data_IF_092557734159
#
_entry.id   IF_092557734159
#
_cell.length_a   1.000
_cell.length_b   1.000
_cell.length_c   1.000
_cell.angle_alpha   90.00
_cell.angle_beta   90.00
_cell.angle_gamma   90.00
#
_symmetry.space_group_name_H-M   'P 1'
#
loop_
_entity.id
_entity.type
_entity.pdbx_description
1 polymer ?
#
# COMPACT_ATOMS: atom_id res chain seq x y z
N UNK A 1 2.13 65.62 34.31
CA UNK A 1 1.56 64.44 33.24
C UNK A 1 2.32 64.35 31.61
N UNK A 2 3.01 64.95 30.84
CA UNK A 2 3.48 64.29 29.39
C UNK A 2 4.76 63.59 29.97
N UNK A 3 5.79 63.24 30.81
CA UNK A 3 6.28 61.91 31.01
C UNK A 3 5.69 60.78 31.27
N UNK A 4 4.76 60.46 32.16
CA UNK A 4 4.51 59.08 31.98
C UNK A 4 3.14 58.52 30.92
N UNK A 5 3.56 59.17 29.95
CA UNK A 5 2.42 59.25 28.46
C UNK A 5 4.04 58.72 27.70
N UNK A 6 5.10 59.00 27.68
CA UNK A 6 6.60 58.48 27.13
C UNK A 6 6.83 57.04 27.29
N UNK A 7 6.84 56.83 28.91
CA UNK A 7 6.96 55.85 29.44
C UNK A 7 6.57 54.65 29.12
N UNK A 8 4.95 55.18 29.22
CA UNK A 8 3.57 53.99 28.61
C UNK A 8 3.80 53.96 27.41
N UNK A 9 4.34 54.65 26.13
CA UNK A 9 4.33 54.33 24.88
C UNK A 9 5.59 53.16 24.84
N UNK A 10 6.99 53.28 25.35
CA UNK A 10 7.97 52.59 25.46
C UNK A 10 7.63 50.78 25.73
N UNK A 11 6.67 50.83 27.21
CA UNK A 11 6.40 49.62 27.57
C UNK A 11 5.43 49.19 26.04
N UNK A 12 4.89 49.69 25.52
CA UNK A 12 3.87 49.11 24.11
C UNK A 12 4.48 48.78 23.41
N UNK A 13 5.53 49.34 23.01
CA UNK A 13 6.79 49.07 21.92
C UNK A 13 7.26 47.91 22.00
N UNK A 14 7.61 47.83 22.89
CA UNK A 14 8.63 46.56 23.74
C UNK A 14 7.64 45.41 23.88
N UNK A 15 6.54 45.63 24.07
CA UNK A 15 5.71 44.43 24.21
C UNK A 15 5.15 44.37 22.90
N UNK A 16 4.82 44.68 21.88
CA UNK A 16 4.79 44.59 20.31
C UNK A 16 6.12 43.87 19.54
N UNK A 17 6.92 44.22 20.18
CA UNK A 17 8.38 43.56 19.67
C UNK A 17 8.34 42.22 19.75
N UNK A 18 7.99 41.84 20.75
CA UNK A 18 8.30 40.33 21.89
C UNK A 18 7.18 39.60 21.03
N UNK A 19 5.81 40.27 20.82
CA UNK A 19 5.38 39.39 20.44
C UNK A 19 5.64 38.89 18.81
N UNK A 20 5.78 40.31 17.69
CA UNK A 20 6.53 40.44 16.69
C UNK A 20 7.43 39.15 16.07
N UNK A 21 8.54 39.21 17.45
CA UNK A 21 9.67 38.14 17.39
C UNK A 21 9.07 36.69 17.45
N UNK A 22 8.28 36.52 18.53
CA UNK A 22 7.55 35.77 18.68
C UNK A 22 6.92 34.88 17.68
N UNK A 23 5.90 35.53 17.24
CA UNK A 23 4.65 35.23 15.87
C UNK A 23 6.18 34.70 14.83
N UNK A 24 7.24 35.73 14.94
CA UNK A 24 8.33 35.24 13.36
C UNK A 24 9.17 33.73 13.51
N UNK A 25 9.63 33.63 15.17
CA UNK A 25 9.94 32.79 16.13
C UNK A 25 8.87 31.38 15.76
N UNK A 26 7.44 31.80 15.83
CA UNK A 26 6.60 30.37 15.66
C UNK A 26 6.70 29.91 13.94
N UNK A 27 6.32 30.65 13.30
CA UNK A 27 6.57 30.78 11.46
C UNK A 27 7.57 29.88 11.52
N UNK A 28 8.97 30.28 11.52
CA UNK A 28 10.21 29.74 11.28
C UNK A 28 10.45 28.16 12.04
N UNK A 29 9.81 28.10 13.34
CA UNK A 29 9.93 26.41 13.71
C UNK A 29 8.79 25.37 12.69
N UNK A 30 7.40 26.34 12.68
CA UNK A 30 6.45 25.69 12.10
C UNK A 30 6.82 25.43 10.40
N UNK A 31 7.48 25.91 9.62
CA UNK A 31 8.17 26.21 8.65
C UNK A 31 9.14 24.90 8.29
N UNK A 32 10.20 24.71 9.44
CA UNK A 32 11.06 24.13 9.44
C UNK A 32 10.42 22.38 9.86
N UNK A 33 9.40 22.65 10.76
CA UNK A 33 9.12 21.41 11.24
C UNK A 33 8.27 20.83 9.94
N UNK A 34 7.44 21.32 8.71
CA UNK A 34 7.14 21.08 7.69
C UNK A 34 7.71 20.39 6.66
N UNK A 35 9.35 21.31 6.60
CA UNK A 35 10.27 20.89 5.76
C UNK A 35 11.18 19.40 5.93
N UNK A 36 11.35 19.37 7.78
CA UNK A 36 11.85 18.19 7.82
C UNK A 36 10.72 16.84 7.94
N UNK A 37 9.36 16.94 7.90
CA UNK A 37 8.17 16.41 7.17
C UNK A 37 8.60 15.88 5.90
N UNK A 38 8.38 16.50 5.11
CA UNK A 38 8.50 16.28 3.79
C UNK A 38 9.44 15.61 3.16
N UNK A 39 11.10 15.64 4.09
CA UNK A 39 12.33 15.59 3.73
C UNK A 39 12.13 13.82 4.60
N UNK A 40 11.69 13.69 5.62
CA UNK A 40 11.24 11.97 5.66
C UNK A 40 10.10 11.34 5.55
N UNK A 41 9.12 11.89 4.99
CA UNK A 41 8.05 11.12 4.37
C UNK A 41 8.79 9.84 3.27
N UNK A 42 9.62 10.08 2.68
CA UNK A 42 10.09 9.00 1.56
C UNK A 42 10.50 7.79 2.79
N UNK A 43 11.12 7.85 4.16
CA UNK A 43 11.58 6.93 4.83
C UNK A 43 10.55 6.19 6.16
N UNK A 44 9.07 7.56 5.78
CA UNK A 44 7.89 6.69 6.43
C UNK A 44 7.24 5.73 5.96
N UNK A 45 7.34 5.18 5.10
CA UNK A 45 6.63 3.90 4.59
C UNK A 45 7.17 2.91 4.91
N UNK A 46 8.46 2.75 4.76
CA UNK A 46 9.27 1.95 4.91
C UNK A 46 9.50 1.49 7.00
N UNK A 47 9.62 2.68 7.40
CA UNK A 47 9.19 2.40 9.06
C UNK A 47 8.09 1.74 9.69
N UNK A 48 7.24 2.55 8.74
CA UNK A 48 5.36 1.99 8.94
C UNK A 48 5.78 0.22 9.07
N UNK A 49 6.69 -0.24 7.65
CA UNK A 49 6.27 -1.85 7.17
C UNK A 49 6.92 -2.23 8.27
N UNK A 50 8.49 -1.90 8.68
CA UNK A 50 9.12 -2.63 9.41
C UNK A 50 8.69 -2.66 11.02
N UNK A 51 7.82 -1.66 11.35
CA UNK A 51 6.94 -1.88 12.85
C UNK A 51 6.29 -2.49 12.58
N UNK A 52 5.46 -2.68 11.36
CA UNK A 52 4.47 -3.91 11.30
C UNK A 52 4.87 -5.49 11.18
N UNK A 53 6.33 -5.18 10.34
CA UNK A 53 6.88 -6.91 10.81
C UNK A 53 7.36 -7.05 12.34
N UNK A 54 7.80 -6.34 12.88
CA UNK A 54 8.09 -6.28 14.69
C UNK A 54 7.55 -6.89 15.06
N UNK A 55 5.87 -6.14 14.94
CA UNK A 55 4.69 -6.83 15.39
C UNK A 55 4.20 -7.77 15.32
N UNK A 56 4.32 -8.42 13.80
CA UNK A 56 3.74 -9.90 13.39
C UNK A 56 5.36 -10.76 14.43
N UNK A 57 5.87 -10.39 14.22
CA UNK A 57 7.22 -11.46 14.87
C UNK A 57 7.51 -11.14 16.61
N UNK A 58 7.02 -10.07 17.27
CA UNK A 58 7.00 -9.92 18.55
C UNK A 58 6.28 -11.32 19.04
N UNK A 59 5.34 -11.79 19.05
CA UNK A 59 4.94 -13.05 19.58
C UNK A 59 6.44 -14.09 19.94
N UNK A 60 6.77 -14.57 18.16
CA UNK A 60 7.77 -15.46 18.20
C UNK A 60 8.94 -14.84 19.15
N UNK A 61 9.84 -14.12 18.99
CA UNK A 61 10.62 -12.92 19.66
C UNK A 61 10.31 -13.46 21.47
N UNK A 62 8.94 -12.68 21.69
CA UNK A 62 8.81 -13.21 23.37
C UNK A 62 8.54 -15.05 23.91
N UNK A 63 8.34 -15.82 22.78
CA UNK A 63 8.53 -17.62 23.02
C UNK A 63 9.84 -17.53 23.28
N UNK A 64 10.73 -17.11 22.19
CA UNK A 64 12.29 -17.25 22.25
C UNK A 64 12.89 -16.74 23.07
N UNK A 65 12.75 -15.48 23.58
CA UNK A 65 13.14 -14.67 24.91
C UNK A 65 13.08 -15.75 26.32
N UNK A 66 12.03 -16.22 26.46
CA UNK A 66 12.53 -17.54 27.64
C UNK A 66 13.31 -18.50 27.38
N UNK A 67 14.03 -18.33 26.75
CA UNK A 67 15.35 -19.68 26.53
C UNK A 67 16.08 -18.93 26.33
N UNK A 68 16.24 -17.48 25.61
CA UNK A 68 18.03 -16.82 25.33
C UNK A 68 17.75 -15.66 25.27
N UNK A 69 18.81 -14.56 25.29
CA UNK A 69 19.12 -13.38 25.08
C UNK A 69 18.24 -13.03 23.84
N UNK A 70 17.58 -11.81 23.98
CA UNK A 70 16.34 -10.81 23.14
C UNK A 70 17.37 -10.72 22.38
N UNK A 71 18.49 -10.32 22.21
CA UNK A 71 19.08 -10.25 20.85
C UNK A 71 19.30 -11.70 20.03
N UNK A 72 19.29 -12.85 20.35
CA UNK A 72 19.54 -13.83 19.90
C UNK A 72 17.94 -14.07 19.12
N UNK A 73 16.87 -14.07 20.15
CA UNK A 73 15.75 -14.41 19.77
C UNK A 73 15.02 -13.28 18.98
N UNK A 74 15.39 -12.09 19.13
CA UNK A 74 15.11 -11.04 17.31
C UNK A 74 15.71 -11.89 16.29
N UNK A 75 17.12 -12.23 16.39
CA UNK A 75 18.24 -12.28 15.46
C UNK A 75 17.72 -13.78 14.55
N UNK A 76 17.02 -14.62 15.48
CA UNK A 76 16.60 -16.00 14.90
C UNK A 76 15.19 -15.84 14.70
N UNK A 77 13.84 -14.81 14.96
CA UNK A 77 12.90 -14.61 14.56
C UNK A 77 12.86 -14.42 13.44
N UNK A 78 13.97 -13.21 13.18
CA UNK A 78 14.04 -12.28 11.46
C UNK A 78 14.25 -13.47 10.82
N UNK A 79 15.86 -14.60 10.39
CA UNK A 79 16.28 -15.37 9.91
C UNK A 79 14.99 -16.57 9.68
N UNK A 80 13.98 -16.91 10.58
CA UNK A 80 12.87 -17.89 10.39
C UNK A 80 11.83 -16.98 9.24
N UNK A 81 11.42 -15.91 9.47
CA UNK A 81 10.31 -14.91 8.51
C UNK A 81 11.05 -14.47 7.65
N UNK A 82 12.48 -14.15 7.35
CA UNK A 82 12.90 -13.89 5.94
C UNK A 82 13.45 -15.21 4.94
N UNK A 83 13.53 -16.52 5.60
CA UNK A 83 13.64 -17.67 5.20
C UNK A 83 12.07 -18.03 4.54
N UNK A 84 11.43 -17.95 5.22
CA UNK A 84 9.82 -18.33 5.11
C UNK A 84 9.55 -17.68 3.74
N UNK A 85 9.62 -16.05 3.73
CA UNK A 85 9.04 -15.60 2.82
C UNK A 85 9.91 -15.97 1.53
N UNK A 86 11.23 -15.79 1.72
CA UNK A 86 12.45 -16.24 0.81
C UNK A 86 11.80 -17.38 -0.07
N UNK A 87 11.72 -18.40 1.00
CA UNK A 87 11.14 -19.49 0.23
C UNK A 87 9.90 -19.40 -0.84
N UNK A 88 8.75 -18.97 0.05
CA UNK A 88 7.27 -18.75 -0.41
C UNK A 88 7.72 -17.52 -1.76
N UNK A 89 7.92 -16.65 -1.87
CA UNK A 89 8.12 -16.34 -3.27
C UNK A 89 9.12 -16.87 -4.32
N UNK A 90 10.36 -16.98 -3.74
CA UNK A 90 11.11 -18.16 -4.69
C UNK A 90 10.38 -19.37 -5.28
N UNK A 91 9.32 -19.87 -4.77
CA UNK A 91 8.47 -20.44 -5.46
C UNK A 91 6.93 -20.48 -5.91
N UNK A 92 7.21 -19.56 -5.84
CA UNK A 92 5.39 -18.26 -5.89
C UNK A 92 5.58 -17.23 -7.48
N UNK A 93 6.55 -16.63 -7.25
CA UNK A 93 7.12 -15.92 -8.01
C UNK A 93 7.07 -16.28 -9.33
N UNK A 94 7.77 -17.68 -9.78
CA UNK A 94 7.74 -17.75 -11.12
C UNK A 94 6.61 -18.21 -11.67
N UNK A 95 5.40 -19.23 -10.68
CA UNK A 95 4.18 -19.21 -10.97
C UNK A 95 3.73 -18.85 -11.29
N UNK A 96 3.61 -17.32 -11.07
CA UNK A 96 2.76 -16.12 -11.24
C UNK A 96 2.90 -15.14 -12.40
N UNK A 97 5.00 -15.50 -12.53
CA UNK A 97 5.28 -14.46 -13.88
C UNK A 97 4.70 -15.91 -15.42
N UNK A 98 4.54 -17.31 -15.09
CA UNK A 98 3.90 -17.83 -16.37
C UNK A 98 2.86 -17.90 -16.63
N UNK A 99 2.06 -17.76 -15.16
CA UNK A 99 0.74 -17.67 -15.59
C UNK A 99 0.43 -16.40 -16.48
N UNK A 100 1.04 -15.12 -15.72
CA UNK A 100 1.26 -13.90 -16.65
C UNK A 100 1.26 -13.83 -17.83
N UNK A 101 2.58 -14.70 -18.13
CA UNK A 101 2.63 -14.52 -19.92
C UNK A 101 1.95 -14.68 -20.42
N UNK A 102 1.11 -16.02 -20.02
CA UNK A 102 0.43 -16.94 -20.75
C UNK A 102 -0.94 -15.92 -20.72
N UNK A 103 -1.12 -15.28 -19.53
CA UNK A 103 -2.23 -14.21 -19.80
C UNK A 103 -2.27 -13.39 -20.38
N UNK A 104 -1.22 -12.78 -21.10
CA UNK A 104 -0.30 -11.73 -21.99
C UNK A 104 -0.98 -12.81 -23.49
N UNK A 105 -0.41 -13.79 -23.17
CA UNK A 105 -0.32 -14.32 -24.71
C UNK A 105 -2.07 -14.65 -25.34
N UNK A 106 -2.89 -14.86 -24.40
CA UNK A 106 -4.23 -15.31 -24.68
C UNK A 106 -5.36 -13.73 -24.78
N UNK A 107 -4.57 -12.71 -24.66
CA UNK A 107 -5.25 -11.12 -24.59
C UNK A 107 -5.46 -11.14 -25.52
N UNK A 108 -5.52 -11.85 -26.63
CA UNK A 108 -5.63 -11.29 -28.06
C UNK A 108 -7.03 -12.20 -28.98
N UNK A 109 -7.31 -13.67 -27.88
CA UNK A 109 -8.05 -14.47 -28.17
C UNK A 109 -9.43 -13.81 -27.03
N UNK A 110 -9.22 -13.46 -25.87
CA UNK A 110 -10.02 -12.65 -25.15
C UNK A 110 -10.70 -11.85 -25.46
N UNK A 111 -9.98 -10.59 -26.49
CA UNK A 111 -10.52 -9.60 -26.95
C UNK A 111 -11.24 -10.21 -28.14
N UNK A 112 -10.83 -11.02 -28.83
CA UNK A 112 -11.72 -11.40 -30.25
C UNK A 112 -12.95 -11.63 -29.63
N UNK A 113 -12.80 -12.79 -28.67
CA UNK A 113 -13.69 -13.25 -28.34
C UNK A 113 -15.46 -12.66 -27.29
N UNK A 114 -14.40 -11.77 -26.92
CA UNK A 114 -15.97 -10.12 -26.33
C UNK A 114 -16.01 -9.95 -27.87
N UNK A 115 -15.30 -9.52 -28.58
CA UNK A 115 -16.01 -8.54 -29.75
C UNK A 115 -17.14 -9.97 -30.42
N UNK A 116 -16.74 -10.83 -30.52
CA UNK A 116 -18.17 -11.77 -30.91
C UNK A 116 -19.50 -11.92 -30.37
N UNK A 117 -18.87 -12.25 -29.16
CA UNK A 117 -19.77 -11.67 -28.13
C UNK A 117 -20.42 -10.74 -28.21
N UNK A 118 -20.08 -9.29 -28.25
CA UNK A 118 -20.64 -8.52 -28.51
C UNK A 118 -21.95 -8.33 -29.72
N UNK A 119 -21.00 -8.72 -31.05
CA UNK A 119 -21.92 -9.01 -32.03
C UNK A 119 -23.13 -9.97 -31.93
N UNK A 120 -22.75 -10.82 -31.46
CA UNK A 120 -23.84 -12.03 -31.56
C UNK A 120 -25.36 -11.22 -30.78
N UNK A 121 -24.97 -10.15 -29.86
CA UNK A 121 -26.00 -9.50 -28.91
C UNK A 121 -26.47 -8.29 -30.12
N UNK A 122 -25.80 -7.83 -30.36
CA UNK A 122 -26.25 -6.67 -31.63
C UNK A 122 -27.02 -7.05 -32.46
N UNK A 123 -26.68 -8.58 -32.88
CA UNK A 123 -27.23 -8.98 -34.41
C UNK A 123 -28.46 -9.67 -34.10
N UNK A 124 -28.74 -9.76 -32.81
CA UNK A 124 -30.22 -10.64 -31.86
C UNK A 124 -30.81 -9.42 -31.50
N UNK A 125 -30.81 -8.40 -32.08
CA UNK A 125 -31.87 -7.67 -31.54
C UNK A 125 -31.85 -6.91 -30.00
N UNK A 126 -31.10 -7.43 -29.12
CA UNK A 126 -31.80 -7.89 -28.10
C UNK A 126 -31.80 -6.53 -27.34
N UNK A 127 -31.01 -5.46 -27.81
CA UNK A 127 -30.42 -4.26 -27.25
C UNK A 127 -30.30 -2.88 -28.02
N UNK A 128 -30.62 -3.40 -29.63
CA UNK A 128 -30.53 -2.26 -30.56
C UNK A 128 -31.70 -0.87 -30.26
N UNK A 129 -32.92 -0.99 -29.66
CA UNK A 129 -33.84 -0.41 -30.31
C UNK A 129 -33.79 0.99 -28.94
N UNK A 130 -32.33 0.85 -28.19
CA UNK A 130 -32.03 1.73 -27.25
C UNK A 130 -30.70 2.23 -27.04
N UNK A 131 -29.77 1.60 -27.85
CA UNK A 131 -28.47 2.02 -28.37
C UNK A 131 -28.29 3.38 -29.52
N UNK A 132 -29.42 3.32 -30.18
CA UNK A 132 -28.73 4.68 -31.07
C UNK A 132 -29.23 6.12 -30.42
N UNK A 133 -29.59 6.17 -29.33
CA UNK A 133 -29.95 7.07 -28.34
C UNK A 133 -28.61 7.37 -27.60
N UNK A 134 -27.67 6.74 -26.88
CA UNK A 134 -26.89 6.92 -25.99
C UNK A 134 -25.33 6.89 -26.59
N UNK A 135 -24.80 5.97 -27.84
CA UNK A 135 -24.15 5.66 -28.59
C UNK A 135 -24.49 6.44 -29.90
N UNK A 136 -23.78 7.58 -30.46
CA UNK A 136 -24.24 8.27 -31.59
C UNK A 136 -24.10 7.83 -32.90
N UNK A 137 -24.66 7.86 -34.06
CA UNK A 137 -24.39 6.76 -35.45
C UNK A 137 -23.04 6.74 -35.96
N UNK A 138 -22.08 7.11 -35.28
CA UNK A 138 -20.99 6.85 -35.22
C UNK A 138 -20.22 5.55 -35.13
N UNK A 139 -21.21 4.68 -34.22
CA UNK A 139 -20.84 3.24 -33.80
C UNK A 139 -21.82 2.31 -34.20
N UNK A 140 -22.59 2.22 -34.94
CA UNK A 140 -23.46 1.24 -35.85
C UNK A 140 -23.12 1.65 -37.33
N UNK A 141 -22.98 0.28 -37.97
CA UNK A 141 -22.53 -1.16 -37.61
C UNK A 141 -21.01 -1.13 -37.40
N UNK A 142 -20.34 -1.49 -35.98
CA UNK A 142 -18.85 -1.67 -36.12
C UNK A 142 -18.48 -2.80 -36.50
N UNK A 143 -18.43 -2.97 -37.85
CA UNK A 143 -17.85 -4.43 -38.70
C UNK A 143 -16.92 -4.77 -37.35
N UNK A 144 -17.78 -5.77 -36.79
CA UNK A 144 -16.34 -6.72 -36.12
C UNK A 144 -14.78 -6.77 -35.75
N UNK A 145 -14.91 -6.85 -37.03
CA UNK A 145 -13.29 -6.65 -37.57
C UNK A 145 -12.76 -5.53 -37.19
N UNK A 146 -13.71 -3.82 -37.23
CA UNK A 146 -13.07 -2.79 -36.82
C UNK A 146 -13.26 -2.37 -35.70
N UNK A 147 -13.78 -3.61 -34.43
CA UNK A 147 -13.22 -3.61 -33.19
C UNK A 147 -12.30 -4.15 -32.72
N UNK A 148 -12.46 -5.33 -33.22
CA UNK A 148 -11.29 -6.12 -33.04
C UNK A 148 -9.85 -5.46 -34.02
N UNK A 149 -9.95 -4.38 -34.83
CA UNK A 149 -8.65 -4.12 -35.65
C UNK A 149 -8.55 -2.92 -34.73
N UNK A 150 -9.49 -2.22 -33.80
CA UNK A 150 -9.38 -1.07 -33.31
C UNK A 150 -8.60 -1.34 -31.67
N UNK A 151 -8.86 -2.54 -31.45
CA UNK A 151 -8.15 -3.13 -30.19
C UNK A 151 -6.64 -3.39 -30.60
N UNK A 152 -6.83 -4.23 -31.47
CA UNK A 152 -5.45 -4.58 -31.84
C UNK A 152 -4.43 -3.66 -32.59
N UNK A 153 -5.32 -2.63 -33.13
CA UNK A 153 -4.36 -1.07 -33.58
C UNK A 153 -3.81 -0.65 -32.04
N UNK A 154 -5.15 -0.21 -30.82
CA UNK A 154 -4.52 0.00 -29.78
C UNK A 154 -3.16 -0.75 -29.37
N UNK A 155 -3.40 -2.03 -29.43
CA UNK A 155 -2.39 -3.04 -28.54
C UNK A 155 -1.04 -2.68 -29.79
N UNK A 156 -1.00 -2.24 -30.98
CA UNK A 156 -0.23 -2.70 -31.74
C UNK A 156 0.57 -1.07 -32.25
N UNK A 157 -0.24 -0.15 -32.48
CA UNK A 157 -0.13 1.00 -32.71
C UNK A 157 0.46 2.09 -31.35
N UNK A 158 0.26 2.14 -30.62
CA UNK A 158 0.75 2.26 -29.20
C UNK A 158 1.63 1.39 -28.80
N UNK A 159 2.82 2.22 -29.06
CA UNK A 159 4.71 1.01 -28.56
C UNK A 159 3.83 0.72 -26.80
N UNK A 160 2.58 0.32 -26.30
CA UNK A 160 3.10 -0.32 -25.29
C UNK A 160 3.34 -1.93 -25.38
N UNK A 161 4.63 -2.26 -25.61
CA UNK A 161 5.12 -3.20 -25.60
C UNK A 161 4.64 -3.90 -24.71
N UNK A 162 3.90 -4.71 -24.73
CA UNK A 162 3.10 -5.79 -23.34
C UNK A 162 4.34 -6.66 -22.43
N UNK A 163 5.29 -6.90 -23.49
CA UNK A 163 6.34 -7.02 -23.45
C UNK A 163 7.29 -6.75 -22.44
N UNK A 164 7.58 -5.35 -22.97
CA UNK A 164 8.12 -3.88 -21.46
C UNK A 164 7.16 -4.35 -19.95
N UNK A 165 5.69 -4.63 -20.46
CA UNK A 165 4.66 -4.72 -19.62
C UNK A 165 5.44 -6.14 -18.87
N UNK A 166 5.55 -6.85 -19.29
CA UNK A 166 5.83 -8.51 -18.62
C UNK A 166 7.29 -8.11 -17.61
N UNK A 167 7.97 -7.50 -18.64
CA UNK A 167 9.46 -6.88 -17.85
C UNK A 167 9.64 -5.85 -16.83
N UNK A 168 7.96 -5.27 -16.66
CA UNK A 168 8.45 -3.71 -15.81
C UNK A 168 7.30 -4.78 -14.57
N UNK A 169 6.50 -5.24 -14.53
CA UNK A 169 5.82 -6.75 -13.53
C UNK A 169 7.18 -7.87 -12.76
N UNK A 170 7.82 -7.88 -14.32
CA UNK A 170 8.99 -9.16 -13.27
C UNK A 170 10.36 -7.86 -12.62
N UNK A 171 10.53 -6.74 -13.40
CA UNK A 171 11.34 -6.30 -12.38
C UNK A 171 10.50 -5.43 -10.98
N UNK A 172 9.14 -4.83 -10.93
CA UNK A 172 8.79 -5.01 -9.63
C UNK A 172 8.62 -5.53 -8.88
N UNK A 173 8.53 -7.22 -9.76
CA UNK A 173 8.31 -8.08 -8.56
C UNK A 173 9.95 -8.24 -7.50
N UNK A 174 10.95 -8.47 -8.66
CA UNK A 174 12.60 -8.60 -8.27
C UNK A 174 12.81 -7.44 -7.07
N UNK A 175 12.04 -6.16 -7.16
CA UNK A 175 12.17 -4.64 -6.41
C UNK A 175 11.90 -4.94 -5.05
N UNK A 176 10.55 -5.74 -5.38
CA UNK A 176 10.35 -5.56 -3.59
C UNK A 176 11.09 -7.15 -3.15
N UNK A 177 11.59 -7.62 -3.78
CA UNK A 177 12.90 -8.36 -3.09
C UNK A 177 14.05 -7.74 -2.06
N UNK A 178 14.59 -6.65 -2.65
CA UNK A 178 15.17 -5.45 -2.36
C UNK A 178 14.88 -4.93 -0.94
N UNK A 179 13.11 -4.62 -0.87
CA UNK A 179 12.61 -3.96 0.32
C UNK A 179 12.81 -5.40 1.00
N UNK A 180 12.64 -6.74 1.12
CA UNK A 180 12.45 -7.85 2.04
C UNK A 180 13.69 -7.90 2.06
N UNK A 181 14.82 -7.38 2.15
CA UNK A 181 16.21 -7.34 2.50
C UNK A 181 16.63 -6.35 3.54
N UNK A 182 16.27 -4.90 3.20
CA UNK A 182 16.09 -4.04 4.14
C UNK A 182 15.27 -3.34 5.08
N UNK A 183 14.00 -3.87 4.50
CA UNK A 183 12.94 -4.04 5.44
C UNK A 183 13.02 -4.81 7.14
N UNK A 184 13.99 -6.19 7.10
CA UNK A 184 14.07 -6.71 7.96
C UNK A 184 15.09 -6.23 9.31
N UNK A 185 15.89 -5.32 8.21
CA UNK A 185 17.06 -4.65 9.10
C UNK A 185 16.78 -3.67 9.70
N UNK A 186 15.24 -3.12 9.54
CA UNK A 186 14.93 -1.79 10.20
C UNK A 186 13.66 -2.12 11.16
N UNK A 187 13.61 -3.39 10.64
CA UNK A 187 12.82 -4.21 11.95
C UNK A 187 13.50 -4.79 13.29
N UNK A 188 14.39 -5.34 12.56
CA UNK A 188 15.34 -5.76 13.83
C UNK A 188 15.52 -4.78 15.17
N UNK A 189 16.16 -3.35 14.11
CA UNK A 189 16.29 -1.99 15.17
C UNK A 189 14.97 -1.71 15.93
N UNK A 190 13.99 -1.72 15.37
CA UNK A 190 12.55 -1.65 15.97
C UNK A 190 12.14 -2.54 17.10
N UNK A 191 12.33 -3.13 17.05
CA UNK A 191 11.77 -4.90 17.67
C UNK A 191 12.83 -5.09 18.94
N UNK A 192 13.82 -5.13 18.56
CA UNK A 192 15.28 -4.78 19.68
C UNK A 192 15.16 -3.76 20.81
N UNK A 193 14.66 -2.64 20.13
CA UNK A 193 14.91 -1.35 20.95
C UNK A 193 13.92 -1.11 21.10
N UNK A 194 12.40 -1.79 20.87
CA UNK A 194 11.14 -1.01 21.49
C UNK A 194 11.01 -0.51 22.90
N UNK A 195 11.33 -1.13 23.66
CA UNK A 195 11.52 -0.90 25.08
C UNK A 195 12.30 0.35 25.16
N UNK A 196 12.96 0.28 25.29
CA UNK A 196 14.26 1.46 24.80
C UNK A 196 13.12 2.95 24.08
N UNK A 197 12.66 2.77 23.25
CA UNK A 197 12.12 3.90 22.22
C UNK A 197 10.72 4.30 23.29
N UNK A 198 10.17 3.06 23.66
CA UNK A 198 8.66 3.77 24.85
C UNK A 198 9.09 4.16 25.97
N UNK A 199 10.54 3.89 26.82
CA UNK A 199 10.97 4.89 27.51
C UNK A 199 11.53 6.23 27.58
N UNK A 200 12.12 6.16 26.46
CA UNK A 200 12.47 7.99 25.90
C UNK A 200 11.44 8.43 25.33
N UNK A 201 10.37 8.12 24.75
CA UNK A 201 8.51 8.64 24.82
C UNK A 201 8.28 8.85 26.18
N UNK A 202 7.85 8.54 26.99
CA UNK A 202 7.59 8.63 28.29
C UNK A 202 8.42 9.26 28.87
N UNK A 203 9.88 9.44 28.91
CA UNK A 203 10.38 10.03 30.22
C UNK A 203 9.99 11.46 29.34
N UNK A 204 9.65 12.13 28.21
CA UNK A 204 9.26 13.28 27.45
C UNK A 204 8.22 13.97 27.81
N UNK A 205 7.09 13.15 28.78
CA UNK A 205 5.86 12.98 28.69
C UNK A 205 5.83 13.85 30.32
N UNK A 206 4.62 14.80 30.81
CA UNK A 206 4.69 15.29 32.16
C UNK A 206 4.41 14.38 32.95
N UNK A 207 4.52 13.96 34.67
CA UNK A 207 4.26 12.98 34.95
C UNK A 207 2.80 12.68 35.16
N UNK A 208 2.00 13.95 34.82
CA UNK A 208 0.01 13.45 35.23
C UNK A 208 0.11 12.37 33.73
N UNK A 209 0.90 12.25 32.60
CA UNK A 209 0.25 11.76 31.84
C UNK A 209 1.03 10.03 31.53
N UNK A 210 2.06 9.76 32.33
CA UNK A 210 3.07 8.87 31.97
C UNK A 210 2.03 7.53 31.94
N UNK A 211 0.92 7.12 33.29
CA UNK A 211 0.52 5.56 33.76
C UNK A 211 -0.43 5.73 32.03
N UNK A 212 -1.29 7.10 32.07
CA UNK A 212 -2.45 6.90 30.36
C UNK A 212 -1.38 6.50 29.46
N UNK A 213 0.00 7.22 29.18
CA UNK A 213 0.57 6.86 28.23
C UNK A 213 1.03 5.46 28.11
N UNK A 214 1.54 5.46 28.90
CA UNK A 214 1.90 3.04 29.45
C UNK A 214 0.67 2.87 28.43
N UNK A 215 -0.56 2.69 29.40
CA UNK A 215 -1.69 1.76 29.25
C UNK A 215 -2.03 2.23 27.26
N UNK A 216 -1.71 3.00 27.32
CA UNK A 216 -2.18 3.73 25.50
C UNK A 216 -1.55 3.11 24.89
N UNK A 217 -0.14 2.68 25.25
CA UNK A 217 0.68 2.05 24.31
C UNK A 217 0.63 0.54 24.38
N UNK A 218 0.14 0.19 25.27
CA UNK A 218 -0.32 -1.47 25.96
C UNK A 218 -1.01 -1.69 24.92
N UNK A 219 -2.19 -0.93 24.77
CA UNK A 219 -3.46 -1.57 23.73
C UNK A 219 -2.88 -1.46 22.46
N UNK A 220 -2.33 0.17 21.87
CA UNK A 220 -1.75 -0.11 20.54
C UNK A 220 -1.07 -1.53 20.24
N UNK A 221 0.04 -1.89 21.09
CA UNK A 221 0.63 -2.93 20.79
C UNK A 221 0.65 -4.18 20.70
N UNK A 222 -1.11 -4.69 21.51
CA UNK A 222 -1.71 -5.73 21.69
C UNK A 222 -2.98 -5.62 20.56
N UNK A 223 -3.76 -4.49 20.21
CA UNK A 223 -4.23 -4.59 19.41
C UNK A 223 -4.10 -4.40 17.61
N UNK A 224 -2.28 -3.21 17.59
CA UNK A 224 -1.85 -3.19 16.48
C UNK A 224 -1.35 -4.70 15.81
N UNK A 225 -0.73 -5.30 16.97
CA UNK A 225 0.01 -6.42 16.27
C UNK A 225 -1.31 -7.77 16.44
N UNK A 226 -2.17 -8.11 17.12
CA UNK A 226 -3.40 -9.07 16.42
C UNK A 226 -3.77 -8.57 15.08
N UNK A 227 -3.97 -7.29 14.82
CA UNK A 227 -4.73 -6.54 13.66
C UNK A 227 -3.81 -6.78 12.65
N UNK A 228 -2.15 -6.47 12.56
CA UNK A 228 -1.71 -6.87 11.63
C UNK A 228 -1.50 -8.46 11.21
N UNK A 229 -1.76 -9.31 12.48
CA UNK A 229 -1.15 -10.77 12.22
C UNK A 229 -2.41 -11.09 11.80
N UNK A 230 -4.07 -10.90 11.87
CA UNK A 230 -4.94 -11.25 11.27
C UNK A 230 -5.07 -10.94 9.44
N UNK A 231 -4.52 -9.75 9.29
CA UNK A 231 -4.74 -8.98 8.10
C UNK A 231 -3.85 -9.50 6.95
N UNK A 232 -3.01 -10.06 7.77
CA UNK A 232 -1.82 -10.87 6.96
C UNK A 232 -2.62 -12.33 6.27
N UNK A 233 -2.79 -13.01 7.44
CA UNK A 233 -3.56 -14.25 7.63
C UNK A 233 -4.89 -14.53 6.70
N UNK A 234 -5.84 -13.23 7.12
CA UNK A 234 -6.77 -13.22 5.79
C UNK A 234 -6.37 -13.22 4.43
N UNK A 235 -5.52 -12.14 4.04
CA UNK A 235 -5.13 -11.87 3.04
C UNK A 235 -4.62 -13.55 2.22
N UNK A 236 -3.79 -14.20 3.34
CA UNK A 236 -3.42 -15.87 2.69
C UNK A 236 -4.60 -16.67 2.57
N UNK A 237 -5.32 -16.41 3.36
CA UNK A 237 -6.55 -17.23 3.11
C UNK A 237 -7.44 -16.74 1.98
N UNK A 238 -7.85 -15.80 1.69
CA UNK A 238 -8.43 -14.98 0.83
C UNK A 238 -7.73 -15.74 -0.72
N UNK A 239 -6.60 -15.28 -0.63
CA UNK A 239 -5.79 -15.72 -1.91
C UNK A 239 -5.22 -17.23 -1.98
N UNK A 240 -5.69 -18.20 -1.19
CA UNK A 240 -5.41 -19.46 -1.39
C UNK A 240 -6.85 -19.89 -1.94
N UNK A 241 -7.84 -19.62 -0.88
CA UNK A 241 -9.29 -20.09 -1.51
C UNK A 241 -9.73 -19.47 -3.10
N UNK A 242 -9.36 -18.44 -3.21
CA UNK A 242 -9.32 -17.49 -4.94
C UNK A 242 -9.16 -18.64 -5.61
N UNK A 243 -7.74 -19.26 -5.10
CA UNK A 243 -6.94 -20.11 -6.19
C UNK A 243 -7.72 -21.37 -6.69
N UNK A 244 -8.28 -21.77 -5.47
CA UNK A 244 -9.05 -22.72 -5.18
C UNK A 244 -10.32 -22.96 -6.14
N UNK A 245 -10.75 -22.20 -5.73
CA UNK A 245 -12.01 -21.70 -6.46
C UNK A 245 -11.68 -21.52 -7.94
N UNK A 246 -10.71 -20.95 -8.25
CA UNK A 246 -10.82 -20.63 -9.73
C UNK A 246 -10.10 -21.86 -10.60
N UNK A 247 -9.49 -22.83 -9.74
CA UNK A 247 -8.85 -23.92 -10.74
C UNK A 247 -9.81 -24.80 -10.09
N UNK A 248 -10.98 -24.91 -9.11
CA UNK A 248 -12.07 -25.79 -9.77
C UNK A 248 -12.64 -25.55 -10.35
N UNK A 249 -13.56 -24.33 -11.04
CA UNK A 249 -14.01 -23.86 -11.54
C UNK A 249 -13.45 -23.90 -13.42
N UNK A 250 -12.03 -24.13 -13.22
CA UNK A 250 -10.97 -24.27 -14.57
C UNK A 250 -10.93 -22.70 -15.43
N UNK A 251 -10.67 -21.82 -14.46
CA UNK A 251 -10.93 -20.53 -14.92
C UNK A 251 -9.23 -20.20 -14.99
N UNK A 252 -8.91 -19.76 -16.01
CA UNK A 252 -7.53 -19.29 -16.21
C UNK A 252 -6.71 -18.84 -15.45
N UNK A 253 -5.38 -19.33 -15.04
CA UNK A 253 -4.81 -18.45 -14.20
C UNK A 253 -4.87 -18.39 -12.49
N UNK A 254 -5.80 -19.27 -12.59
CA UNK A 254 -6.21 -19.24 -11.09
C UNK A 254 -4.97 -18.80 -9.94
N UNK A 255 -4.23 -19.43 -10.38
CA UNK A 255 -2.78 -18.66 -8.87
C UNK A 255 -2.07 -17.17 -8.93
N UNK A 256 -2.14 -16.51 -10.46
CA UNK A 256 -1.83 -15.51 -10.45
C UNK A 256 -3.58 -14.65 -9.95
N UNK A 257 -4.48 -15.18 -10.53
CA UNK A 257 -5.47 -14.28 -9.84
C UNK A 257 -6.28 -14.70 -8.25
N UNK A 258 -5.62 -15.34 -7.45
CA UNK A 258 -5.58 -15.69 -6.53
C UNK A 258 -4.14 -14.60 -5.74
N UNK A 259 -3.36 -14.70 -6.56
CA UNK A 259 -2.49 -13.92 -5.76
C UNK A 259 -2.23 -12.45 -5.92
N UNK A 260 -3.02 -11.79 -6.73
CA UNK A 260 -3.86 -10.36 -6.82
C UNK A 260 -4.79 -10.36 -5.85
N UNK A 261 -5.58 -11.24 -5.67
CA UNK A 261 -6.83 -11.18 -4.68
C UNK A 261 -6.35 -11.04 -3.63
N UNK A 262 -5.12 -12.07 -3.13
CA UNK A 262 -4.53 -11.72 -1.55
C UNK A 262 -4.03 -10.88 -1.47
N UNK A 263 -3.16 -10.14 -2.46
CA UNK A 263 -2.53 -8.70 -2.34
C UNK A 263 -3.31 -7.88 -1.97
N UNK A 264 -4.73 -7.60 -2.57
CA UNK A 264 -5.32 -6.59 -2.59
C UNK A 264 -6.36 -6.43 -1.67
N UNK A 265 -6.46 -7.49 -0.86
CA UNK A 265 -6.95 -7.54 0.31
C UNK A 265 -6.25 -7.13 1.47
N UNK A 266 -4.60 -6.53 1.36
CA UNK A 266 -3.53 -6.98 2.50
C UNK A 266 -3.67 -5.43 2.71
N UNK A 267 -4.21 -4.67 1.55
CA UNK A 267 -4.55 -2.93 1.70
C UNK A 267 -5.80 -2.62 2.23
N UNK A 268 -6.51 -2.68 3.36
CA UNK A 268 -7.20 -2.03 3.69
C UNK A 268 -7.99 -0.67 2.95
N UNK A 269 -9.19 -0.36 2.29
CA UNK A 269 -9.68 0.87 1.99
C UNK A 269 -9.06 0.80 0.37
N UNK A 270 -8.25 0.23 -0.35
CA UNK A 270 -8.10 0.00 -1.81
C UNK A 270 -9.17 0.00 -2.57
N UNK A 271 -10.13 -0.40 -1.65
CA UNK A 271 -11.71 -0.59 -2.53
C UNK A 271 -12.40 1.21 -2.74
N UNK A 272 -12.36 1.34 -1.20
CA UNK A 272 -12.92 3.00 -1.42
C UNK A 272 -12.10 3.58 -2.15
N UNK A 273 -10.49 4.05 -2.47
CA UNK A 273 -9.68 4.55 -3.06
C UNK A 273 -9.96 4.65 -4.75
N UNK A 274 -10.65 3.64 -5.21
CA UNK A 274 -10.67 2.69 -6.44
C UNK A 274 -11.81 3.35 -6.94
N UNK A 275 -12.65 3.32 -5.96
CA UNK A 275 -14.16 3.91 -6.12
C UNK A 275 -14.17 4.93 -6.50
N UNK A 276 -12.94 6.17 -5.32
CA UNK A 276 -13.12 7.21 -5.45
C UNK A 276 -12.70 7.68 -6.41
N UNK A 277 -11.81 7.18 -7.15
CA UNK A 277 -10.78 7.81 -8.62
C UNK A 277 -11.98 8.12 -9.57
N UNK A 278 -12.99 7.06 -10.40
CA UNK A 278 -13.92 7.50 -11.32
C UNK A 278 -15.12 8.32 -10.68
N UNK A 279 -15.00 8.31 -9.42
CA UNK A 279 -16.58 9.23 -8.45
C UNK A 279 -15.58 10.66 -8.99
N UNK A 280 -14.54 11.18 -8.30
CA UNK A 280 -14.11 12.12 -8.71
C UNK A 280 -13.93 12.92 -9.85
N UNK A 281 -13.06 11.92 -10.99
CA UNK A 281 -13.38 12.12 -12.77
C UNK A 281 -14.55 12.54 -13.11
N UNK A 282 -15.57 12.19 -12.81
CA UNK A 282 -16.97 12.12 -13.09
C UNK A 282 -17.88 13.36 -12.49
N UNK A 283 -16.91 13.89 -11.28
CA UNK A 283 -17.61 15.56 -10.82
C UNK A 283 -16.45 16.49 -11.66
#
# INVERSE_FOLDING_TARGET
MRVNRTLKNIETIKKIGIYCWSIIGLLILTALFFYVIYRIRIAIIPLIVAAGIAYLLSPLVILLEKKMKRVFAVTIAYIIFTGFFFTLFFFMVPLVVDQFKLFVSKLPLYIKNLTEYINLVIEKNIIVSNIEGVIGKEFAPLDSNAISQYFINLLSTRNINFLQGVTAFTRSIINIVVIFIFGPLLGIYILKDSGKLRNVFIKVLSAKYKDQANNLLDRINNVGGRYIRAQILISIIVGILCSLILFLLKVDFPVLLGFIAGILNLVPFLGPILGAIPAALTF
#
